data_IF_084696424714
#
_entry.id   IF_084696424714
#
_cell.length_a   1.000
_cell.length_b   1.000
_cell.length_c   1.000
_cell.angle_alpha   90.00
_cell.angle_beta   90.00
_cell.angle_gamma   90.00
#
_symmetry.space_group_name_H-M   'P 1'
#
loop_
_entity.id
_entity.type
_entity.pdbx_description
1 polymer ?
#
# COMPACT_ATOMS: atom_id res chain seq x y z
N UNK A 1 16.39 20.94 18.63
CA UNK A 1 16.98 20.98 17.27
C UNK A 1 16.64 22.11 16.38
N UNK A 2 17.41 22.71 15.77
CA UNK A 2 16.78 23.42 14.62
C UNK A 2 16.60 23.12 13.46
N UNK A 3 15.15 23.61 12.82
CA UNK A 3 15.19 23.31 11.78
C UNK A 3 15.97 22.85 10.14
N UNK A 4 16.84 23.73 10.10
CA UNK A 4 18.42 23.74 9.54
C UNK A 4 19.18 22.14 9.31
N UNK A 5 19.13 22.38 10.67
CA UNK A 5 19.94 20.58 11.05
C UNK A 5 19.06 19.57 10.47
N UNK A 6 17.85 19.63 10.91
CA UNK A 6 16.93 18.25 10.29
C UNK A 6 16.74 18.83 9.12
N UNK A 7 16.64 20.14 8.15
CA UNK A 7 16.63 19.73 6.64
C UNK A 7 18.04 19.49 6.07
N UNK A 8 19.22 19.51 6.80
CA UNK A 8 20.41 19.17 6.27
C UNK A 8 20.59 17.77 6.50
N UNK A 9 19.96 17.13 7.89
CA UNK A 9 20.41 15.83 7.79
C UNK A 9 19.55 15.06 6.72
N UNK A 10 18.30 15.45 6.59
CA UNK A 10 17.56 14.51 5.75
C UNK A 10 17.86 14.47 3.99
N UNK A 11 18.67 15.85 3.93
CA UNK A 11 19.23 16.25 2.49
C UNK A 11 20.32 15.13 2.33
N UNK A 12 21.33 15.19 3.23
CA UNK A 12 22.21 14.28 3.24
C UNK A 12 22.19 12.54 2.83
N UNK A 13 21.00 12.23 4.23
CA UNK A 13 20.27 10.64 4.21
C UNK A 13 19.90 10.57 2.61
N UNK A 14 19.11 11.31 2.13
CA UNK A 14 18.38 11.45 0.82
C UNK A 14 19.54 11.55 0.00
N UNK A 15 20.93 12.08 -0.07
CA UNK A 15 21.86 12.33 -1.44
C UNK A 15 22.93 10.80 -0.97
N UNK A 16 23.05 10.25 0.01
CA UNK A 16 23.83 9.06 -0.12
C UNK A 16 22.72 7.70 -0.09
N UNK A 17 21.67 7.34 -0.05
CA UNK A 17 20.53 6.73 -0.22
C UNK A 17 20.69 6.86 -1.80
N UNK A 18 20.57 7.37 -2.31
CA UNK A 18 20.43 8.05 -4.47
C UNK A 18 21.81 7.17 -4.73
N UNK A 19 22.98 7.75 -4.23
CA UNK A 19 24.32 7.45 -4.48
C UNK A 19 24.44 5.51 -4.52
N UNK A 20 23.65 5.18 -3.68
CA UNK A 20 23.67 3.55 -3.20
C UNK A 20 23.07 2.83 -3.94
N UNK A 21 21.89 3.54 -4.24
CA UNK A 21 20.51 2.95 -5.61
C UNK A 21 21.44 3.04 -6.60
N UNK A 22 22.15 3.94 -7.22
CA UNK A 22 22.55 4.39 -8.67
C UNK A 22 23.71 2.75 -8.69
N UNK A 23 24.80 2.93 -7.69
CA UNK A 23 25.86 1.77 -7.40
C UNK A 23 25.06 0.27 -7.35
N UNK A 24 23.98 0.19 -6.84
CA UNK A 24 23.33 -1.49 -6.97
C UNK A 24 22.84 -1.30 -8.39
N UNK A 25 22.17 -0.46 -8.97
CA UNK A 25 21.44 -0.82 -9.96
C UNK A 25 22.55 -1.23 -11.42
N UNK A 26 23.24 -0.43 -11.12
CA UNK A 26 24.84 -1.24 -12.09
C UNK A 26 25.19 -2.39 -11.52
N UNK A 27 24.98 -2.46 -10.56
CA UNK A 27 25.69 -4.39 -10.42
C UNK A 27 24.54 -5.59 -10.29
N UNK A 28 23.16 -5.21 -10.07
CA UNK A 28 22.32 -6.21 -9.77
C UNK A 28 21.08 -5.91 -10.24
N UNK A 29 20.24 -7.06 -10.26
CA UNK A 29 18.76 -7.01 -11.36
C UNK A 29 18.35 -5.81 -11.00
N UNK A 30 17.59 -5.52 -11.12
CA UNK A 30 16.60 -4.25 -10.46
C UNK A 30 15.17 -3.85 -10.82
N UNK A 31 13.83 -3.86 -10.78
CA UNK A 31 12.83 -3.39 -10.78
C UNK A 31 12.35 -2.04 -9.99
N UNK A 32 11.84 -1.37 -10.87
CA UNK A 32 11.52 0.43 -10.59
C UNK A 32 9.78 -0.01 -10.45
N UNK A 33 9.02 0.18 -9.25
CA UNK A 33 7.87 0.45 -9.27
C UNK A 33 7.57 2.30 -9.19
N UNK A 34 6.55 2.92 -9.59
CA UNK A 34 6.44 4.21 -9.79
C UNK A 34 5.08 4.35 -9.05
N UNK A 35 4.99 5.11 -7.83
CA UNK A 35 3.32 5.78 -7.70
C UNK A 35 3.09 7.12 -7.89
N UNK A 36 1.76 7.39 -8.06
CA UNK A 36 1.66 8.68 -8.67
C UNK A 36 1.46 9.71 -7.20
N UNK A 37 2.22 10.63 -6.61
CA UNK A 37 1.98 11.39 -5.45
C UNK A 37 1.56 12.37 -5.59
N UNK A 38 0.10 13.04 -4.88
CA UNK A 38 -0.81 13.84 -5.35
C UNK A 38 -0.64 14.77 -4.33
N UNK A 39 -0.28 15.55 -3.93
CA UNK A 39 -0.46 15.99 -2.83
C UNK A 39 -0.73 17.51 -2.34
N UNK A 40 -2.35 17.37 -2.09
CA UNK A 40 -3.37 18.84 -2.19
C UNK A 40 -2.98 19.80 -0.90
N UNK A 41 -2.39 20.53 -0.97
CA UNK A 41 -2.07 21.71 -0.04
C UNK A 41 -2.90 22.48 0.28
N UNK A 42 -4.06 21.89 1.52
CA UNK A 42 -5.45 22.50 1.48
C UNK A 42 -5.31 23.65 2.52
N UNK A 43 -5.59 24.70 2.93
CA UNK A 43 -5.64 25.99 3.26
C UNK A 43 -6.73 25.98 3.88
N UNK A 44 -6.60 25.99 5.83
CA UNK A 44 -8.09 25.90 6.34
C UNK A 44 -8.59 27.40 7.02
N UNK A 45 -7.47 28.58 6.52
CA UNK A 45 -7.30 30.12 7.26
C UNK A 45 -6.82 31.38 5.97
N UNK A 46 -7.43 32.06 5.72
CA UNK A 46 -7.35 33.06 4.67
C UNK A 46 -6.09 34.12 5.52
N UNK A 47 -5.04 33.90 5.16
CA UNK A 47 -4.18 34.87 4.99
C UNK A 47 -2.67 34.66 3.60
N UNK A 48 -1.97 36.05 3.86
CA UNK A 48 -2.03 36.61 2.63
C UNK A 48 -0.50 36.06 1.86
N UNK A 49 -0.12 34.47 2.23
CA UNK A 49 0.62 33.46 2.03
C UNK A 49 0.20 32.08 1.48
N UNK A 50 -1.15 32.13 0.66
CA UNK A 50 -1.97 31.38 0.63
C UNK A 50 -1.60 30.52 -0.80
N UNK A 51 -0.80 29.52 -0.66
CA UNK A 51 -0.33 28.77 -1.52
C UNK A 51 -1.48 27.40 -1.70
N UNK A 52 -2.63 27.16 -2.10
CA UNK A 52 -3.23 26.43 -2.81
C UNK A 52 -2.79 25.90 -3.63
N UNK A 53 -1.70 25.55 -4.57
CA UNK A 53 -1.66 24.85 -5.47
C UNK A 53 -0.92 22.94 -5.14
N UNK A 54 -1.09 22.59 -6.20
CA UNK A 54 -1.73 21.26 -6.21
C UNK A 54 -0.10 20.87 -6.47
N UNK A 55 0.45 19.91 -5.76
CA UNK A 55 1.73 19.73 -6.29
C UNK A 55 1.49 17.79 -6.50
N UNK A 56 2.00 17.75 -8.04
CA UNK A 56 2.03 16.51 -8.32
C UNK A 56 3.95 15.72 -8.54
N UNK A 57 3.55 15.01 -8.01
CA UNK A 57 5.03 14.10 -7.79
C UNK A 57 5.03 12.78 -8.03
N UNK A 58 6.21 12.46 -8.41
CA UNK A 58 6.27 10.58 -8.49
C UNK A 58 7.28 9.87 -7.73
N UNK A 59 7.01 9.19 -7.10
CA UNK A 59 7.69 8.55 -6.14
C UNK A 59 8.43 7.24 -6.68
N UNK A 60 9.29 6.86 -6.61
CA UNK A 60 9.78 5.49 -6.96
C UNK A 60 10.68 4.61 -6.08
N UNK A 61 10.16 3.45 -5.77
CA UNK A 61 11.16 2.50 -5.49
C UNK A 61 11.58 1.59 -5.93
N UNK A 62 12.54 1.40 -6.00
CA UNK A 62 13.76 0.61 -6.52
C UNK A 62 14.18 -0.90 -5.49
N UNK A 63 13.52 -2.30 -6.44
CA UNK A 63 13.53 -3.34 -6.22
C UNK A 63 15.04 -4.33 -6.51
N UNK A 64 16.08 -3.41 -5.59
CA UNK A 64 17.32 -4.70 -6.27
C UNK A 64 17.47 -5.84 -5.63
N UNK A 65 17.12 -6.71 -6.79
CA UNK A 65 16.53 -8.66 -6.42
C UNK A 65 18.06 -8.90 -6.52
N UNK A 66 18.63 -9.96 -6.28
CA UNK A 66 19.47 -11.34 -5.80
C UNK A 66 20.03 -11.28 -7.15
N UNK A 67 21.34 -11.58 -7.41
CA UNK A 67 21.79 -12.03 -8.71
C UNK A 67 21.43 -13.13 -9.42
N UNK A 68 21.35 -14.07 -8.75
CA UNK A 68 19.92 -15.00 -9.36
C UNK A 68 18.93 -14.96 -9.78
N UNK A 69 18.53 -13.60 -9.45
CA UNK A 69 17.37 -13.34 -9.98
C UNK A 69 16.87 -12.45 -11.43
N UNK A 70 18.10 -13.23 -12.24
CA UNK A 70 18.22 -12.71 -14.03
C UNK A 70 16.86 -12.83 -14.16
N UNK A 71 15.80 -11.86 -15.25
CA UNK A 71 14.61 -12.44 -15.66
C UNK A 71 14.97 -12.92 -17.31
N UNK A 72 14.48 -13.46 -17.86
CA UNK A 72 14.26 -13.90 -19.39
C UNK A 72 14.72 -12.51 -19.99
N UNK A 73 15.55 -12.96 -21.07
CA UNK A 73 15.57 -12.10 -22.07
C UNK A 73 14.42 -11.81 -22.92
N UNK A 74 14.08 -10.48 -22.93
CA UNK A 74 12.61 -10.21 -23.50
C UNK A 74 11.00 -10.05 -22.56
N UNK A 75 11.99 -10.27 -21.48
CA UNK A 75 10.31 -9.86 -20.09
C UNK A 75 9.83 -8.52 -20.46
N UNK A 76 10.98 -7.67 -20.64
CA UNK A 76 10.42 -6.22 -20.48
C UNK A 76 9.30 -6.22 -21.89
N UNK A 77 9.59 -6.15 -23.09
CA UNK A 77 8.67 -5.91 -24.07
C UNK A 77 7.69 -6.83 -23.99
N UNK A 78 7.62 -8.24 -23.52
CA UNK A 78 6.54 -8.77 -22.92
C UNK A 78 5.23 -8.19 -22.24
N UNK A 79 6.13 -7.47 -21.16
CA UNK A 79 5.22 -6.92 -20.04
C UNK A 79 4.47 -5.61 -20.64
N UNK A 80 5.27 -4.88 -21.77
CA UNK A 80 4.57 -3.90 -22.22
C UNK A 80 3.47 -4.20 -22.99
N UNK A 81 3.82 -5.23 -24.11
CA UNK A 81 2.55 -5.97 -24.79
C UNK A 81 1.55 -6.37 -23.99
N UNK A 82 1.45 -7.19 -22.85
CA UNK A 82 0.37 -7.76 -21.77
C UNK A 82 -0.25 -6.26 -21.34
N UNK A 83 0.71 -5.03 -21.56
CA UNK A 83 -0.20 -3.80 -20.83
C UNK A 83 -1.03 -3.32 -22.05
N UNK A 84 -0.76 -3.33 -22.77
CA UNK A 84 -0.78 -2.45 -24.61
C UNK A 84 -2.18 -3.20 -24.50
N UNK A 85 -2.09 -4.92 -24.22
CA UNK A 85 -3.14 -5.79 -24.91
C UNK A 85 -4.78 -5.49 -23.85
N UNK A 86 -4.10 -5.21 -22.59
CA UNK A 86 -4.94 -5.45 -21.53
C UNK A 86 -5.54 -4.26 -20.77
N UNK A 87 -5.21 -3.43 -21.31
CA UNK A 87 -5.16 -1.78 -20.94
C UNK A 87 -6.99 -1.18 -20.57
N UNK A 88 -7.66 -2.11 -21.43
CA UNK A 88 -8.93 -1.54 -21.42
C UNK A 88 -9.95 -2.66 -20.54
N UNK A 89 -9.11 -4.01 -20.40
CA UNK A 89 -9.51 -4.73 -19.40
C UNK A 89 -9.20 -3.71 -17.54
N UNK A 90 -10.94 -3.86 -17.42
CA UNK A 90 -11.25 -3.43 -16.25
C UNK A 90 -10.43 -5.07 -14.96
N UNK A 91 -9.91 -5.11 -14.73
CA UNK A 91 -9.74 -6.41 -13.54
C UNK A 91 -11.13 -6.31 -12.50
N UNK A 92 -11.19 -7.39 -12.42
CA UNK A 92 -12.43 -7.92 -11.53
C UNK A 92 -11.94 -7.76 -10.65
N UNK A 93 -12.22 -6.78 -8.68
CA UNK A 93 -11.95 -6.84 -7.76
C UNK A 93 -12.04 -7.97 -6.80
N UNK A 94 -13.11 -9.00 -7.52
CA UNK A 94 -13.33 -10.07 -6.55
C UNK A 94 -12.30 -10.83 -6.94
N UNK A 95 -11.38 -10.93 -7.64
CA UNK A 95 -10.35 -11.98 -8.41
C UNK A 95 -8.98 -11.50 -7.34
N UNK A 96 -8.67 -10.41 -6.87
CA UNK A 96 -7.89 -9.66 -5.95
C UNK A 96 -8.34 -9.45 -4.94
N UNK A 97 -9.85 -9.60 -4.12
CA UNK A 97 -10.26 -9.50 -2.80
C UNK A 97 -10.46 -11.21 -2.33
N UNK A 98 -10.50 -12.11 -3.31
CA UNK A 98 -11.18 -13.05 -3.12
C UNK A 98 -10.05 -14.04 -3.91
N UNK A 99 -10.53 -15.64 -3.72
CA UNK A 99 -9.33 -16.69 -4.30
C UNK A 99 -9.09 -17.89 -3.43
N UNK A 100 -9.11 -17.75 -1.85
CA UNK A 100 -9.18 -18.73 -0.98
C UNK A 100 -10.57 -18.94 -0.24
N UNK A 101 -11.73 -19.57 -0.39
CA UNK A 101 -12.62 -19.71 -0.03
C UNK A 101 -12.70 -19.39 1.87
N UNK A 102 -12.07 -20.17 2.15
CA UNK A 102 -11.51 -20.59 3.89
C UNK A 102 -11.34 -18.95 4.47
N UNK A 103 -10.26 -18.27 3.65
CA UNK A 103 -9.38 -17.45 4.04
C UNK A 103 -10.70 -15.87 4.03
N UNK A 104 -11.17 -16.18 2.80
CA UNK A 104 -12.32 -15.15 2.30
C UNK A 104 -13.44 -14.91 3.39
N UNK A 105 -13.93 -16.48 3.63
CA UNK A 105 -15.02 -16.29 4.58
C UNK A 105 -14.73 -15.84 5.94
N UNK A 106 -13.38 -16.26 6.60
CA UNK A 106 -12.78 -16.14 7.77
C UNK A 106 -12.59 -14.69 7.80
N UNK A 107 -12.07 -13.69 6.18
CA UNK A 107 -12.00 -12.23 6.42
C UNK A 107 -13.63 -11.46 6.57
N UNK A 108 -14.20 -11.85 6.19
CA UNK A 108 -15.67 -11.45 6.06
C UNK A 108 -16.35 -11.71 7.58
N UNK A 109 -16.27 -12.65 8.14
CA UNK A 109 -16.55 -12.76 9.15
C UNK A 109 -15.58 -11.85 10.33
N UNK A 110 -14.68 -11.52 10.66
CA UNK A 110 -13.86 -10.67 10.92
C UNK A 110 -14.25 -9.29 10.95
N UNK A 111 -14.53 -9.22 9.54
CA UNK A 111 -14.65 -7.46 9.04
C UNK A 111 -16.20 -7.08 9.52
N UNK A 112 -17.32 -8.15 9.44
CA UNK A 112 -18.46 -8.28 10.16
C UNK A 112 -17.95 -7.98 11.64
N UNK A 113 -17.54 -8.70 12.50
CA UNK A 113 -17.37 -8.78 13.74
C UNK A 113 -16.92 -7.19 14.55
N UNK A 114 -15.82 -6.32 13.63
CA UNK A 114 -14.85 -5.48 13.61
C UNK A 114 -15.95 -4.14 13.66
N UNK A 115 -16.73 -4.16 12.13
CA UNK A 115 -17.92 -3.55 12.19
C UNK A 115 -19.20 -3.41 13.43
N UNK A 116 -19.61 -4.13 13.38
CA UNK A 116 -20.90 -4.92 14.11
C UNK A 116 -20.83 -3.88 16.32
N UNK A 117 -19.07 -4.13 15.88
CA UNK A 117 -18.57 -4.05 17.47
C UNK A 117 -18.32 -2.38 17.82
N UNK A 118 -17.81 -1.91 16.57
CA UNK A 118 -17.77 -0.56 16.36
C UNK A 118 -19.02 0.28 16.70
N UNK A 119 -20.08 -0.52 15.75
CA UNK A 119 -21.29 0.22 15.88
C UNK A 119 -21.50 -0.03 17.35
N UNK A 120 -21.99 -1.15 17.92
CA UNK A 120 -22.50 -0.78 19.28
C UNK A 120 -21.50 -0.05 20.43
N UNK A 121 -20.18 0.15 20.16
CA UNK A 121 -19.50 0.58 21.03
C UNK A 121 -19.77 2.37 20.72
N UNK A 122 -21.02 2.80 19.42
CA UNK A 122 -21.08 4.20 19.60
C UNK A 122 -22.27 4.52 19.80
N UNK A 123 -22.37 6.10 20.51
CA UNK A 123 -23.23 6.43 21.55
C UNK A 123 -24.72 5.84 21.36
N UNK A 124 -24.70 5.70 19.83
CA UNK A 124 -26.10 5.79 19.20
C UNK A 124 -26.85 4.24 19.25
N UNK A 125 -25.87 3.36 19.99
CA UNK A 125 -26.16 1.58 20.28
C UNK A 125 -25.99 1.43 21.83
N UNK A 126 -26.20 2.36 22.51
CA UNK A 126 -25.90 2.80 23.87
C UNK A 126 -27.07 1.57 24.62
N UNK A 127 -28.43 2.12 24.13
CA UNK A 127 -29.38 1.05 24.68
C UNK A 127 -29.93 0.01 23.74
N UNK A 128 -29.29 -0.42 22.88
CA UNK A 128 -29.33 -1.99 21.90
C UNK A 128 -29.54 -2.91 23.17
N UNK A 129 -30.90 -3.79 22.93
CA UNK A 129 -31.14 -4.33 23.91
C UNK A 129 -30.38 -6.03 23.66
N UNK A 130 -29.91 -6.07 22.56
CA UNK A 130 -29.05 -7.37 22.25
C UNK A 130 -27.73 -7.43 22.13
N UNK A 131 -27.09 -6.06 23.03
CA UNK A 131 -25.66 -5.98 23.12
C UNK A 131 -24.54 -7.45 23.34
N UNK A 132 -25.31 -8.19 24.35
CA UNK A 132 -24.30 -9.35 24.53
C UNK A 132 -24.43 -10.36 23.80
N UNK A 133 -25.35 -9.88 22.56
CA UNK A 133 -26.32 -11.91 21.66
C UNK A 133 -24.74 -12.58 21.09
N UNK A 134 -24.48 -13.94 21.56
CA UNK A 134 -23.51 -14.64 20.82
C UNK A 134 -22.94 -14.55 19.39
N UNK A 135 -24.03 -13.98 18.63
CA UNK A 135 -23.61 -13.64 17.70
C UNK A 135 -22.95 -12.38 17.08
N UNK A 136 -22.25 -11.92 18.19
CA UNK A 136 -21.19 -10.70 18.68
C UNK A 136 -20.03 -11.28 18.77
N UNK A 137 -19.76 -12.35 19.20
CA UNK A 137 -18.51 -13.17 19.88
C UNK A 137 -17.78 -13.02 18.87
N UNK A 138 -16.43 -12.51 18.82
CA UNK A 138 -15.22 -12.31 18.57
C UNK A 138 -14.99 -13.71 17.83
N UNK A 139 -14.75 -13.97 16.13
CA UNK A 139 -14.65 -14.98 15.24
C UNK A 139 -13.07 -15.74 15.39
N UNK A 140 -12.84 -16.94 15.48
CA UNK A 140 -11.90 -17.77 15.63
C UNK A 140 -10.77 -16.48 15.26
N UNK A 141 -9.30 -16.79 16.02
CA UNK A 141 -8.25 -15.99 15.50
C UNK A 141 -7.31 -16.58 14.61
N UNK A 142 -7.02 -16.32 13.16
CA UNK A 142 -6.28 -16.94 12.97
C UNK A 142 -4.63 -16.61 12.81
N UNK A 143 -3.81 -17.20 13.10
CA UNK A 143 -2.38 -17.13 12.96
C UNK A 143 -1.87 -17.86 11.70
N UNK A 144 -2.19 -17.95 10.50
CA UNK A 144 -1.32 -18.24 9.80
C UNK A 144 -0.61 -17.09 8.47
N UNK A 145 0.73 -17.11 8.25
CA UNK A 145 1.47 -16.28 7.49
C UNK A 145 1.68 -18.18 6.59
N UNK A 146 0.85 -17.76 5.42
CA UNK A 146 1.34 -18.61 3.97
C UNK A 146 2.35 -17.27 3.35
N UNK A 147 3.48 -17.48 3.65
CA UNK A 147 4.76 -17.07 2.29
C UNK A 147 5.52 -18.36 2.13
N UNK A 148 4.67 -19.50 1.30
CA UNK A 148 4.90 -20.41 0.45
C UNK A 148 5.16 -19.20 -0.89
N UNK A 149 6.37 -18.51 -1.14
CA UNK A 149 6.72 -18.45 -2.31
C UNK A 149 6.45 -19.39 -3.70
N UNK A 150 6.06 -19.71 -4.31
CA UNK A 150 5.61 -21.22 -5.36
C UNK A 150 6.94 -20.73 -6.34
N UNK A 151 8.14 -21.71 -5.93
CA UNK A 151 9.26 -21.10 -6.79
C UNK A 151 8.75 -22.49 -8.08
#
# INVERSE_FOLDING_TARGET
>A
MSHKWTSVAFETLSDRAMDLVQELIHKYPWVFSHDNMNVPLRVFSQRLHNQSHFINGCAYTAWILPQRARLPTGTNPLLQSFRAANCEQVFDFADVLYGNLEADDRMEAFNEHYVLRTLLNSPDFTGYPHRSDPLFNRPPLFISFPVVLKT
#
